data_IF_006844571445
#
_entry.id   IF_006844571445
#
_cell.length_a   1.000
_cell.length_b   1.000
_cell.length_c   1.000
_cell.angle_alpha   90.00
_cell.angle_beta   90.00
_cell.angle_gamma   90.00
#
_symmetry.space_group_name_H-M   'P 1'
#
loop_
_entity.id
_entity.type
_entity.pdbx_description
1 polymer ?
#
# COMPACT_ATOMS: atom_id res chain seq x y z
N UNK A 1 35.40 21.75 60.31
CA UNK A 1 35.99 20.99 59.25
C UNK A 1 35.11 20.33 58.60
N UNK A 2 33.90 20.51 57.77
CA UNK A 2 33.32 19.49 57.13
C UNK A 2 33.36 18.64 55.97
N UNK A 3 34.63 17.89 55.98
CA UNK A 3 34.28 16.81 54.67
C UNK A 3 34.59 15.60 54.30
N UNK A 4 33.69 15.07 54.61
CA UNK A 4 33.25 13.19 54.33
C UNK A 4 32.32 13.25 53.69
N UNK A 5 30.97 13.61 53.11
CA UNK A 5 29.84 13.08 52.80
C UNK A 5 29.68 14.17 51.56
N UNK A 6 29.95 13.98 50.31
CA UNK A 6 30.24 14.03 49.42
C UNK A 6 30.31 13.35 48.18
N UNK A 7 30.70 11.95 48.63
CA UNK A 7 31.51 10.79 47.74
C UNK A 7 30.07 10.08 47.13
N UNK A 8 29.44 9.89 47.57
CA UNK A 8 28.19 8.99 47.49
C UNK A 8 27.02 9.29 47.09
N UNK A 9 26.78 10.43 46.95
CA UNK A 9 25.45 11.49 45.96
C UNK A 9 25.88 11.19 45.06
N UNK A 10 27.27 11.44 44.25
CA UNK A 10 27.72 11.20 42.92
C UNK A 10 27.58 9.74 42.21
N UNK A 11 27.74 8.98 43.28
CA UNK A 11 27.80 7.26 42.63
C UNK A 11 25.96 7.36 42.65
N UNK A 12 24.79 7.90 43.71
CA UNK A 12 23.83 7.22 43.52
C UNK A 12 23.17 8.14 42.45
N UNK A 13 23.92 9.63 42.24
CA UNK A 13 23.39 10.42 40.72
C UNK A 13 23.38 9.52 39.47
N UNK A 14 24.84 8.88 39.25
CA UNK A 14 25.20 8.48 38.45
C UNK A 14 24.58 7.20 37.55
N UNK A 15 23.71 6.51 38.88
CA UNK A 15 22.98 5.51 38.43
C UNK A 15 21.73 5.77 37.85
N UNK A 16 21.14 6.38 38.29
CA UNK A 16 19.98 7.31 37.50
C UNK A 16 20.06 7.23 36.33
N UNK A 17 21.16 8.49 36.03
CA UNK A 17 21.18 8.40 34.69
C UNK A 17 21.50 7.58 34.03
N UNK A 18 22.37 6.55 34.16
CA UNK A 18 22.51 4.97 33.50
C UNK A 18 21.48 4.15 33.07
N UNK A 19 20.31 4.44 33.91
CA UNK A 19 18.36 3.76 34.21
C UNK A 19 17.88 4.63 32.60
N UNK A 20 18.27 6.01 32.62
CA UNK A 20 17.61 6.96 31.91
C UNK A 20 18.52 6.70 30.50
N UNK A 21 19.86 6.72 30.30
CA UNK A 21 20.23 6.60 28.98
C UNK A 21 19.69 5.13 28.28
N UNK A 22 19.71 4.47 29.05
CA UNK A 22 19.95 2.43 28.43
C UNK A 22 17.78 2.35 28.05
N UNK A 23 17.22 3.17 28.97
CA UNK A 23 15.73 3.23 28.41
C UNK A 23 15.48 3.91 27.22
N UNK A 24 16.46 5.17 26.72
CA UNK A 24 16.01 5.75 25.60
C UNK A 24 16.41 4.63 24.28
N UNK A 25 17.57 4.03 24.98
CA UNK A 25 18.27 3.24 23.69
C UNK A 25 17.70 1.71 23.41
N UNK A 26 16.48 1.11 24.15
CA UNK A 26 16.09 0.63 24.46
C UNK A 26 14.29 0.74 23.72
N UNK A 27 13.92 1.92 23.90
CA UNK A 27 12.55 2.35 23.42
C UNK A 27 12.80 2.85 21.89
N UNK A 28 14.46 3.85 21.19
CA UNK A 28 14.85 3.24 19.77
C UNK A 28 14.63 1.93 19.07
N UNK A 29 15.38 0.98 19.99
CA UNK A 29 15.49 -0.27 19.51
C UNK A 29 14.19 -1.15 19.15
N UNK A 30 13.46 -0.90 20.17
CA UNK A 30 11.48 -1.81 20.16
C UNK A 30 11.00 -0.67 19.15
N UNK A 31 10.80 0.43 19.14
CA UNK A 31 10.12 1.11 17.95
C UNK A 31 11.08 0.63 16.28
N UNK A 32 11.92 0.51 16.49
CA UNK A 32 12.64 -0.35 14.85
C UNK A 32 12.41 -1.54 14.94
N UNK A 33 12.14 -2.48 15.76
CA UNK A 33 11.87 -3.40 15.75
C UNK A 33 10.39 -3.90 15.01
N UNK A 34 9.51 -3.15 15.83
CA UNK A 34 8.17 -2.69 15.57
C UNK A 34 8.28 -2.34 13.74
N UNK A 35 8.55 -1.71 13.98
CA UNK A 35 8.29 -1.10 12.49
C UNK A 35 8.92 -1.99 11.28
N UNK A 36 10.38 -2.84 11.52
CA UNK A 36 10.63 -3.28 10.84
C UNK A 36 10.08 -4.60 10.33
N UNK A 37 9.00 -5.20 11.74
CA UNK A 37 7.67 -5.76 10.96
C UNK A 37 7.28 -6.00 10.23
N UNK A 38 6.43 -4.77 10.66
CA UNK A 38 5.13 -4.63 10.05
C UNK A 38 6.16 -4.08 7.90
N UNK A 39 7.09 -3.44 7.64
CA UNK A 39 7.91 -3.57 6.32
C UNK A 39 8.05 -5.25 6.04
N UNK A 40 8.17 -6.60 6.67
CA UNK A 40 8.49 -7.39 6.52
C UNK A 40 7.06 -8.09 6.20
N UNK A 41 5.89 -7.80 7.10
CA UNK A 41 4.87 -8.19 6.92
C UNK A 41 3.87 -7.56 5.32
N UNK A 42 4.44 -6.49 5.21
CA UNK A 42 4.40 -5.96 3.52
C UNK A 42 4.74 -6.29 2.65
N UNK A 43 5.91 -6.98 2.88
CA UNK A 43 6.70 -7.29 1.64
C UNK A 43 6.03 -8.86 1.30
N UNK A 44 6.10 -9.42 2.53
CA UNK A 44 5.61 -11.00 2.51
C UNK A 44 4.38 -11.28 2.28
N UNK A 45 3.44 -9.81 2.18
CA UNK A 45 1.89 -9.68 1.38
C UNK A 45 2.36 -9.40 -0.32
N UNK A 46 3.31 -8.79 -0.60
CA UNK A 46 3.69 -8.43 -1.70
C UNK A 46 4.07 -9.61 -2.72
N UNK A 47 5.19 -10.36 -1.81
CA UNK A 47 5.41 -11.35 -2.96
C UNK A 47 4.68 -12.79 -3.01
N UNK A 48 3.56 -12.22 -1.80
CA UNK A 48 2.64 -14.10 -1.96
C UNK A 48 1.68 -13.13 -2.92
N UNK A 49 1.33 -12.29 -3.44
CA UNK A 49 0.61 -11.82 -4.32
C UNK A 49 1.16 -11.48 -5.73
N UNK A 50 2.77 -11.63 -5.76
CA UNK A 50 2.72 -11.45 -7.15
C UNK A 50 2.32 -11.96 -8.30
N UNK A 51 1.51 -13.26 -8.65
CA UNK A 51 0.89 -14.12 -9.06
C UNK A 51 -0.32 -13.56 -9.72
N UNK A 52 -1.04 -12.48 -8.38
CA UNK A 52 -2.35 -11.76 -8.72
C UNK A 52 -2.59 -10.92 -9.81
N UNK A 53 -3.44 -11.31 -10.29
CA UNK A 53 -3.90 -10.83 -11.19
C UNK A 53 -4.57 -8.82 -10.29
N UNK A 54 -4.37 -7.66 -11.16
CA UNK A 54 -4.77 -6.57 -10.82
C UNK A 54 -3.98 -6.00 -9.25
N UNK A 55 -3.52 -6.89 -8.60
CA UNK A 55 -2.53 -6.24 -7.49
C UNK A 55 -1.44 -5.41 -8.08
N UNK A 56 -1.57 -4.52 -6.51
CA UNK A 56 -0.73 -3.48 -6.29
C UNK A 56 0.21 -3.20 -5.52
N UNK A 57 1.66 -3.44 -5.58
CA UNK A 57 2.41 -3.29 -4.81
C UNK A 57 2.21 -2.17 -3.38
N UNK A 58 2.32 -2.70 -2.07
CA UNK A 58 2.63 -2.07 -1.20
C UNK A 58 3.32 -1.50 -0.56
N UNK A 59 4.19 -0.24 -0.41
CA UNK A 59 5.07 0.14 0.08
C UNK A 59 5.12 0.53 1.74
N UNK A 60 5.81 0.76 2.68
CA UNK A 60 5.83 1.33 3.99
C UNK A 60 6.56 2.53 3.89
N UNK A 61 6.31 3.61 5.07
CA UNK A 61 7.24 4.48 4.98
C UNK A 61 7.14 4.73 6.61
N UNK A 62 8.29 5.00 7.01
CA UNK A 62 8.85 5.46 8.16
C UNK A 62 9.48 7.17 8.37
N UNK A 63 9.12 7.41 9.47
CA UNK A 63 9.67 8.96 9.78
C UNK A 63 10.30 8.93 11.54
N UNK A 64 10.62 9.65 11.18
CA UNK A 64 11.25 9.91 12.93
C UNK A 64 10.23 10.37 14.30
N UNK A 65 10.39 9.73 15.31
CA UNK A 65 9.25 10.01 16.62
C UNK A 65 9.46 11.24 16.70
N UNK A 66 10.49 11.47 17.31
CA UNK A 66 10.70 13.03 17.89
C UNK A 66 12.42 12.98 18.48
N UNK A 67 12.79 14.12 18.30
CA UNK A 67 14.42 14.54 18.37
C UNK A 67 14.17 15.22 19.63
N UNK A 68 14.73 14.84 21.14
CA UNK A 68 14.81 15.17 21.76
C UNK A 68 16.52 16.30 21.99
N UNK A 69 15.83 17.77 22.39
CA UNK A 69 17.30 18.62 22.22
C UNK A 69 18.31 19.03 23.61
N UNK A 70 19.34 18.67 23.86
CA UNK A 70 20.34 18.72 24.49
C UNK A 70 20.98 19.39 25.31
N UNK A 71 21.21 20.33 23.47
CA UNK A 71 22.05 21.91 24.35
C UNK A 71 21.19 22.74 22.84
N UNK A 72 20.73 23.82 23.11
CA UNK A 72 19.80 24.55 22.06
C UNK A 72 21.01 25.21 21.44
N UNK A 73 20.93 25.82 20.15
CA UNK A 73 21.94 26.20 18.70
C UNK A 73 22.13 27.56 19.70
N UNK A 74 23.38 28.64 19.44
CA UNK A 74 23.69 29.57 20.12
C UNK A 74 24.03 30.34 19.22
N UNK A 75 23.99 31.62 18.54
CA UNK A 75 24.50 32.16 17.72
C UNK A 75 26.14 32.79 18.33
N UNK A 76 26.94 33.15 17.18
CA UNK A 76 28.35 33.26 17.40
C UNK A 76 27.77 34.54 18.52
N UNK A 77 29.16 34.93 19.34
CA UNK A 77 29.01 35.90 20.25
C UNK A 77 30.58 36.19 20.61
N UNK A 78 31.41 37.82 20.68
CA UNK A 78 32.15 38.25 21.32
C UNK A 78 33.59 36.69 21.15
N UNK A 79 34.40 36.47 22.11
CA UNK A 79 35.28 35.75 21.99
C UNK A 79 35.06 34.51 21.74
N UNK A 80 33.54 33.54 21.71
CA UNK A 80 33.11 32.74 21.43
C UNK A 80 32.36 32.20 20.11
N UNK A 81 32.59 31.29 19.65
CA UNK A 81 32.23 30.93 17.98
C UNK A 81 30.42 30.09 18.68
N UNK A 82 30.15 29.95 18.08
CA UNK A 82 28.27 29.59 17.77
C UNK A 82 29.03 27.83 17.87
N UNK A 83 27.49 27.61 18.47
CA UNK A 83 27.10 26.34 18.65
C UNK A 83 26.26 25.55 18.34
N UNK A 84 26.20 24.22 17.23
CA UNK A 84 25.10 23.58 17.03
C UNK A 84 24.74 23.12 18.05
N UNK A 85 23.27 23.05 17.50
CA UNK A 85 22.19 21.90 18.52
C UNK A 85 22.55 20.90 18.80
N UNK A 86 22.90 20.36 19.83
CA UNK A 86 22.75 18.83 19.74
C UNK A 86 21.29 17.85 20.31
N UNK A 87 20.96 17.14 19.82
CA UNK A 87 19.61 16.84 19.85
C UNK A 87 19.78 15.25 19.38
N UNK A 88 19.16 14.08 20.25
CA UNK A 88 19.04 12.82 19.95
C UNK A 88 17.78 12.55 19.75
N UNK A 89 17.75 11.67 18.81
CA UNK A 89 16.41 11.38 17.57
C UNK A 89 16.20 9.73 19.26
N UNK A 90 14.47 9.89 19.05
CA UNK A 90 14.21 9.38 20.46
C UNK A 90 13.28 7.50 19.16
N UNK A 91 14.02 7.58 18.02
CA UNK A 91 13.44 6.22 17.15
C UNK A 91 13.06 6.90 15.82
N UNK A 92 11.97 5.80 15.35
CA UNK A 92 11.17 5.52 14.35
C UNK A 92 9.71 5.44 14.47
N UNK A 93 8.98 5.91 13.42
CA UNK A 93 7.14 5.54 13.60
C UNK A 93 6.90 5.12 11.92
N UNK A 94 6.32 4.27 11.92
CA UNK A 94 5.25 3.67 11.00
C UNK A 94 4.30 5.01 10.11
N UNK A 95 5.06 5.62 9.33
CA UNK A 95 4.37 6.85 8.67
C UNK A 95 3.02 6.84 7.71
N UNK A 96 3.35 5.69 7.25
CA UNK A 96 2.32 4.58 5.82
C UNK A 96 2.43 3.56 5.09
N UNK A 97 1.39 3.00 5.68
CA UNK A 97 1.56 2.18 4.15
C UNK A 97 0.76 2.27 3.04
N UNK A 98 1.30 3.14 1.73
CA UNK A 98 0.61 3.13 0.84
C UNK A 98 0.76 2.04 -0.68
N UNK A 99 -0.45 2.23 -1.47
CA UNK A 99 -0.74 1.15 -2.48
C UNK A 99 0.25 1.84 -3.79
N UNK A 100 0.90 1.49 -4.60
CA UNK A 100 1.30 1.83 -5.51
C UNK A 100 0.34 1.91 -7.08
N UNK A 101 0.02 2.61 -7.40
CA UNK A 101 -1.36 2.30 -8.60
C UNK A 101 -0.46 2.31 -10.27
N UNK A 102 0.70 2.10 -10.23
CA UNK A 102 2.00 1.84 -11.42
C UNK A 102 1.12 0.80 -12.27
N UNK A 103 0.94 1.25 -13.73
CA UNK A 103 0.31 -0.12 -13.93
C UNK A 103 1.51 -1.84 -14.23
N UNK A 104 0.68 -2.70 -14.31
CA UNK A 104 1.59 -4.41 -14.33
C UNK A 104 2.37 -4.34 -15.58
N UNK A 105 2.89 -5.25 -15.87
CA UNK A 105 2.29 -5.80 -17.74
C UNK A 105 1.40 -6.37 -17.59
N UNK A 106 0.96 -6.40 -19.08
CA UNK A 106 0.26 -7.33 -19.51
C UNK A 106 0.49 -8.62 -19.78
N UNK A 107 -0.18 -9.21 -19.45
CA UNK A 107 -0.61 -11.12 -20.03
C UNK A 107 -1.69 -11.21 -20.88
N UNK A 108 -0.94 -11.91 -22.55
CA UNK A 108 -1.95 -12.35 -23.38
C UNK A 108 -2.79 -13.96 -23.26
N UNK A 109 -3.89 -13.85 -22.76
CA UNK A 109 -5.14 -15.30 -22.58
C UNK A 109 -5.38 -15.89 -24.07
N UNK A 110 -5.65 -15.06 -24.39
CA UNK A 110 -6.78 -15.20 -25.81
C UNK A 110 -8.29 -15.01 -25.48
N UNK A 111 -8.71 -15.04 -24.21
CA UNK A 111 -10.06 -15.14 -23.94
C UNK A 111 -10.61 -14.03 -24.49
N UNK A 112 -11.78 -13.80 -24.76
CA UNK A 112 -12.47 -11.87 -25.07
C UNK A 112 -13.17 -11.99 -23.49
N UNK A 113 -13.16 -12.31 -22.56
CA UNK A 113 -13.39 -11.32 -21.28
C UNK A 113 -12.41 -11.21 -20.64
N UNK A 114 -11.41 -11.81 -20.73
CA UNK A 114 -10.13 -11.13 -20.10
C UNK A 114 -10.05 -9.46 -20.50
N UNK A 115 -9.99 -8.77 -19.80
CA UNK A 115 -9.93 -8.01 -20.11
C UNK A 115 -8.45 -6.61 -19.31
N UNK A 116 -7.74 -6.32 -19.93
CA UNK A 116 -6.61 -5.07 -18.92
C UNK A 116 -6.84 -3.61 -19.36
N UNK A 117 -6.68 -3.11 -18.45
CA UNK A 117 -7.02 -1.89 -18.86
C UNK A 117 -4.96 -0.90 -18.82
N UNK A 118 -4.99 -0.52 -19.98
CA UNK A 118 -4.03 0.15 -20.44
C UNK A 118 -3.73 1.63 -20.09
N UNK A 119 -3.58 1.55 -19.01
CA UNK A 119 -3.39 3.74 -18.31
C UNK A 119 -4.07 3.59 -16.93
N UNK A 120 -4.78 4.79 -17.19
CA UNK A 120 -5.32 4.51 -15.36
C UNK A 120 -6.73 4.33 -15.84
N UNK A 121 -7.01 3.67 -14.46
CA UNK A 121 -9.03 3.51 -14.52
C UNK A 121 -9.04 2.31 -13.76
N UNK A 122 -10.17 2.04 -13.41
CA UNK A 122 -10.66 0.83 -12.38
C UNK A 122 -12.13 0.39 -13.46
N UNK A 123 -12.37 -0.96 -13.20
CA UNK A 123 -13.42 -1.21 -13.41
C UNK A 123 -14.42 -1.14 -12.26
N UNK A 124 -15.97 -0.95 -12.59
CA UNK A 124 -16.93 -0.39 -11.45
C UNK A 124 -17.38 -1.93 -12.15
N UNK A 125 -17.34 -2.48 -10.70
CA UNK A 125 -18.05 -3.99 -10.28
C UNK A 125 -19.20 -3.72 -8.91
N UNK A 126 -20.76 -4.05 -9.40
CA UNK A 126 -21.60 -4.17 -8.30
C UNK A 126 -22.73 -4.47 -7.81
N UNK A 127 -23.53 -4.13 -7.40
CA UNK A 127 -24.75 -5.07 -7.55
C UNK A 127 -25.71 -4.10 -8.51
N UNK A 128 -26.53 -4.73 -9.21
CA UNK A 128 -27.12 -4.30 -10.11
C UNK A 128 -28.50 -4.18 -9.42
N UNK A 129 -29.20 -3.20 -9.25
CA UNK A 129 -30.72 -2.52 -8.74
C UNK A 129 -30.11 -1.92 -7.49
N UNK A 130 -29.78 -1.63 -6.93
CA UNK A 130 -29.62 -0.44 -5.63
C UNK A 130 -30.05 0.59 -6.26
N UNK A 131 -30.92 1.69 -5.96
CA UNK A 131 -30.96 3.06 -6.03
C UNK A 131 -30.09 3.52 -4.98
N UNK A 132 -29.16 3.92 -6.41
CA UNK A 132 -28.06 5.06 -5.67
C UNK A 132 -26.82 3.88 -5.71
N UNK A 133 -25.83 4.37 -6.61
CA UNK A 133 -24.87 3.62 -6.93
C UNK A 133 -23.58 3.66 -5.17
N UNK A 134 -24.05 3.30 -4.22
CA UNK A 134 -24.06 3.34 -2.55
C UNK A 134 -22.94 1.82 -2.70
N UNK A 135 -23.18 0.92 -3.61
CA UNK A 135 -21.87 -0.31 -3.47
C UNK A 135 -21.38 -0.35 -4.24
N UNK A 136 -20.78 0.45 -4.89
CA UNK A 136 -20.27 0.36 -6.28
C UNK A 136 -18.38 0.24 -5.84
N UNK A 137 -18.37 -1.18 -6.50
CA UNK A 137 -16.33 -1.10 -6.05
C UNK A 137 -15.58 -1.50 -7.30
N UNK A 138 -14.85 -0.81 -6.76
CA UNK A 138 -13.71 -0.78 -7.90
C UNK A 138 -12.85 -1.65 -7.73
N UNK A 139 -12.36 -2.35 -9.28
CA UNK A 139 -10.95 -3.39 -9.66
C UNK A 139 -10.46 -3.24 -10.34
N UNK A 140 -9.11 -3.71 -10.53
CA UNK A 140 -8.30 -3.60 -11.31
C UNK A 140 -7.98 -5.40 -12.22
N UNK A 141 -8.42 -6.09 -11.44
CA UNK A 141 -8.64 -7.27 -12.11
C UNK A 141 -9.56 -7.42 -13.35
N UNK A 142 -9.54 -7.92 -14.09
CA UNK A 142 -10.23 -7.93 -15.48
C UNK A 142 -10.59 -9.42 -15.96
N UNK A 143 -10.75 -10.54 -14.93
CA UNK A 143 -11.06 -11.57 -15.33
C UNK A 143 -12.84 -11.68 -14.75
N UNK A 144 -13.71 -11.60 -15.98
CA UNK A 144 -15.05 -11.79 -15.71
C UNK A 144 -15.23 -13.12 -16.56
N UNK A 145 -16.27 -13.21 -16.09
CA UNK A 145 -17.65 -14.46 -16.75
C UNK A 145 -18.79 -14.10 -16.88
N UNK A 146 -19.22 -15.28 -18.05
CA UNK A 146 -20.65 -14.58 -18.46
C UNK A 146 -21.57 -15.42 -17.26
N UNK A 147 -22.94 -14.65 -17.01
CA UNK A 147 -24.25 -15.52 -16.12
C UNK A 147 -24.91 -16.19 -17.28
N UNK A 148 -25.74 -16.77 -16.78
CA UNK A 148 -27.16 -17.71 -17.31
C UNK A 148 -28.08 -16.70 -18.06
N UNK A 149 -27.97 -15.30 -17.67
CA UNK A 149 -29.00 -14.36 -17.94
C UNK A 149 -28.04 -13.45 -19.15
N UNK A 150 -27.03 -13.78 -19.67
CA UNK A 150 -26.38 -13.28 -20.47
C UNK A 150 -25.16 -12.09 -19.82
N UNK A 151 -25.32 -11.75 -18.47
CA UNK A 151 -24.37 -10.36 -17.76
C UNK A 151 -23.18 -11.39 -17.75
N UNK A 152 -22.18 -10.08 -17.55
CA UNK A 152 -20.78 -10.25 -17.35
C UNK A 152 -20.79 -9.81 -15.90
N UNK A 153 -20.01 -11.04 -14.83
CA UNK A 153 -19.78 -11.14 -13.66
C UNK A 153 -18.36 -11.41 -13.27
N UNK A 154 -17.77 -10.69 -11.99
CA UNK A 154 -16.70 -11.05 -11.24
C UNK A 154 -16.95 -12.30 -11.32
N UNK A 155 -15.75 -13.25 -10.72
CA UNK A 155 -15.20 -14.13 -10.00
C UNK A 155 -16.03 -14.91 -8.86
N UNK A 156 -16.72 -13.30 -7.82
CA UNK A 156 -17.66 -13.31 -6.88
C UNK A 156 -19.47 -12.90 -7.36
N UNK A 157 -19.80 -13.27 -8.18
CA UNK A 157 -21.15 -12.78 -9.56
C UNK A 157 -20.95 -11.34 -9.03
N UNK A 158 -20.43 -10.54 -8.69
CA UNK A 158 -20.62 -9.05 -8.74
C UNK A 158 -20.51 -8.49 -10.56
N UNK A 159 -21.97 -7.70 -10.63
CA UNK A 159 -22.19 -7.21 -12.22
C UNK A 159 -21.23 -6.19 -12.62
N UNK A 160 -20.68 -6.30 -13.81
CA UNK A 160 -19.86 -5.02 -14.11
C UNK A 160 -20.84 -4.12 -15.02
N UNK A 161 -20.38 -3.07 -14.56
CA UNK A 161 -21.30 -1.62 -15.24
C UNK A 161 -20.75 -0.92 -16.11
N UNK A 162 -21.86 -0.88 -16.59
CA UNK A 162 -21.43 0.11 -17.90
C UNK A 162 -22.10 1.53 -17.32
N UNK A 163 -21.11 2.59 -18.57
CA UNK A 163 -21.53 4.10 -18.38
C UNK A 163 -22.78 4.69 -17.81
N UNK A 164 -23.83 4.40 -18.00
CA UNK A 164 -25.14 4.03 -16.95
C UNK A 164 -25.36 3.74 -15.82
N UNK A 165 -24.06 3.04 -15.11
CA UNK A 165 -24.81 1.96 -13.65
C UNK A 165 -25.39 1.32 -14.25
N UNK A 166 -25.68 0.76 -15.68
CA UNK A 166 -26.49 -1.01 -15.76
C UNK A 166 -25.33 -1.95 -15.89
N UNK A 167 -26.69 -2.86 -16.03
CA UNK A 167 -25.89 -4.34 -15.79
C UNK A 167 -25.35 -3.93 -17.74
N UNK A 168 -24.33 -4.77 -17.98
CA UNK A 168 -23.77 -5.49 -19.18
C UNK A 168 -24.40 -6.68 -19.82
N UNK A 169 -25.63 -6.11 -20.35
CA UNK A 169 -26.22 -7.94 -21.05
C UNK A 169 -25.49 -8.30 -22.56
N UNK A 170 -25.24 -9.37 -22.50
CA UNK A 170 -25.15 -10.20 -24.46
C UNK A 170 -26.28 -11.17 -24.05
N UNK A 171 -27.02 -10.85 -25.10
CA UNK A 171 -27.93 -12.21 -25.37
C UNK A 171 -27.40 -13.50 -25.39
N UNK A 172 -28.14 -14.72 -24.86
CA UNK A 172 -27.86 -16.16 -25.09
C UNK A 172 -28.31 -16.25 -26.18
N UNK A 173 -27.23 -16.80 -27.39
CA UNK A 173 -27.20 -16.84 -28.78
C UNK A 173 -26.28 -15.89 -30.05
N UNK A 174 -25.49 -14.93 -28.93
CA UNK A 174 -24.42 -14.66 -29.72
C UNK A 174 -23.67 -15.42 -30.28
N UNK A 175 -23.29 -15.47 -31.57
CA UNK A 175 -22.05 -16.10 -32.37
C UNK A 175 -20.87 -16.11 -31.86
N UNK A 176 -20.25 -14.68 -31.65
CA UNK A 176 -18.69 -14.05 -31.23
C UNK A 176 -18.91 -13.02 -30.57
N UNK A 177 -18.44 -12.70 -29.55
CA UNK A 177 -17.95 -11.49 -28.64
C UNK A 177 -17.04 -10.76 -28.89
N UNK A 178 -16.64 -9.49 -29.00
CA UNK A 178 -15.68 -8.62 -29.11
C UNK A 178 -15.57 -7.49 -28.63
N UNK A 179 -15.03 -6.88 -27.72
CA UNK A 179 -15.08 -5.85 -27.00
C UNK A 179 -13.86 -4.84 -27.46
N UNK A 180 -14.35 -3.68 -27.89
CA UNK A 180 -13.28 -2.41 -28.35
C UNK A 180 -12.52 -2.08 -27.84
N UNK A 181 -11.45 -0.98 -27.76
CA UNK A 181 -10.48 -0.43 -26.78
C UNK A 181 -11.01 0.91 -26.18
N UNK A 182 -12.51 1.13 -26.85
CA UNK A 182 -13.23 2.20 -26.44
C UNK A 182 -13.93 1.63 -25.17
N UNK A 183 -14.06 0.31 -24.62
CA UNK A 183 -15.25 -0.52 -24.11
C UNK A 183 -15.94 -0.56 -24.06
N UNK A 184 -16.90 -0.51 -25.75
CA UNK A 184 -17.65 -0.89 -26.43
C UNK A 184 -18.00 -2.56 -26.26
N UNK A 185 -18.94 -2.91 -25.92
CA UNK A 185 -19.52 -4.68 -26.27
C UNK A 185 -19.91 -4.74 -27.26
N UNK A 186 -19.21 -5.43 -28.42
CA UNK A 186 -20.09 -5.76 -29.80
C UNK A 186 -20.52 -7.33 -29.58
N UNK A 187 -21.48 -7.79 -30.44
CA UNK A 187 -21.58 -9.17 -30.30
C UNK A 187 -22.54 -9.65 -31.84
N UNK A 188 -22.03 -10.62 -32.41
CA UNK A 188 -23.08 -11.12 -33.47
C UNK A 188 -23.96 -11.57 -33.17
N UNK A 189 -24.97 -11.32 -33.20
CA UNK A 189 -26.92 -11.64 -32.78
C UNK A 189 -26.81 -13.45 -33.91
N UNK A 190 -27.43 -13.67 -33.53
CA UNK A 190 -28.07 -15.26 -34.47
C UNK A 190 -28.27 -14.78 -35.74
N UNK A 191 -28.81 -13.76 -35.94
CA UNK A 191 -29.36 -12.94 -37.66
C UNK A 191 -28.22 -12.56 -38.13
N UNK A 192 -26.87 -12.44 -37.44
CA UNK A 192 -25.14 -12.59 -38.57
C UNK A 192 -25.16 -11.12 -38.30
N UNK A 193 -26.22 -10.06 -37.54
CA UNK A 193 -25.76 -8.70 -37.65
C UNK A 193 -25.09 -8.00 -36.49
N UNK A 194 -23.95 -7.37 -36.20
CA UNK A 194 -23.40 -6.52 -35.30
C UNK A 194 -24.04 -5.72 -34.83
N UNK A 195 -24.22 -5.82 -33.09
CA UNK A 195 -24.55 -5.22 -32.27
C UNK A 195 -23.62 -4.68 -31.12
N UNK A 196 -23.62 -2.92 -31.07
CA UNK A 196 -23.24 -2.41 -30.01
C UNK A 196 -23.69 -2.05 -29.30
N UNK A 197 -24.13 -2.70 -27.79
CA UNK A 197 -25.07 -2.22 -26.76
C UNK A 197 -24.79 -1.33 -26.31
N UNK A 198 -23.51 -1.50 -25.79
CA UNK A 198 -23.24 -1.12 -24.16
C UNK A 198 -21.44 -0.56 -24.35
N UNK A 199 -21.17 0.27 -22.99
CA UNK A 199 -19.72 0.42 -22.91
C UNK A 199 -19.40 -0.03 -21.37
N UNK A 200 -18.00 -0.51 -21.40
CA UNK A 200 -17.43 -0.71 -20.07
C UNK A 200 -17.22 0.18 -19.82
N UNK A 201 -17.96 1.08 -18.02
CA UNK A 201 -17.06 1.98 -17.80
C UNK A 201 -15.63 1.69 -16.95
N UNK A 202 -15.17 3.16 -17.14
CA UNK A 202 -13.63 3.20 -16.62
C UNK A 202 -14.16 4.70 -15.30
N UNK A 203 -13.35 4.01 -14.09
CA UNK A 203 -13.73 5.10 -12.96
C UNK A 203 -12.00 5.83 -12.78
N UNK A 204 -11.81 7.02 -13.15
CA UNK A 204 -10.92 7.35 -12.76
C UNK A 204 -10.66 8.54 -11.18
N UNK A 205 -9.96 8.29 -10.41
CA UNK A 205 -10.05 9.07 -8.88
C UNK A 205 -8.64 10.05 -9.08
N UNK A 206 -9.54 11.27 -8.73
CA UNK A 206 -7.73 12.14 -8.38
C UNK A 206 -6.93 11.54 -7.53
N UNK A 207 -7.18 11.04 -6.19
CA UNK A 207 -5.89 10.52 -5.46
C UNK A 207 -6.41 9.08 -5.77
N UNK A 208 -5.78 8.13 -6.05
CA UNK A 208 -5.82 6.52 -6.15
C UNK A 208 -5.78 6.11 -4.71
N UNK A 209 -4.77 6.44 -3.76
CA UNK A 209 -3.87 6.31 -2.87
C UNK A 209 -4.74 6.67 -1.77
N UNK A 210 -6.03 7.59 -1.95
CA UNK A 210 -7.38 7.15 -0.80
C UNK A 210 -7.77 6.41 -1.01
N UNK A 211 -7.84 5.36 -1.91
CA UNK A 211 -8.83 4.11 -2.24
C UNK A 211 -9.02 2.65 -0.94
N UNK A 212 -9.58 2.46 -0.61
CA UNK A 212 -9.85 1.90 0.44
C UNK A 212 -10.34 0.02 -0.01
N UNK A 213 -9.21 -0.52 0.14
CA UNK A 213 -8.83 -2.10 0.16
C UNK A 213 -10.34 -2.74 0.96
N UNK A 214 -10.98 -3.68 0.07
CA UNK A 214 -12.10 -3.95 0.76
C UNK A 214 -11.82 -5.55 0.24
N UNK A 215 -10.65 -5.98 0.09
CA UNK A 215 -10.69 -7.30 0.12
C UNK A 215 -10.61 -7.74 -1.34
N UNK A 216 -10.27 -9.37 -2.04
CA UNK A 216 -10.33 -9.42 -3.20
C UNK A 216 -10.05 -8.70 -4.43
N UNK A 217 -8.93 -8.00 -4.23
CA UNK A 217 -8.47 -6.71 -4.96
C UNK A 217 -9.25 -5.81 -5.43
N UNK A 218 -10.56 -5.41 -4.52
CA UNK A 218 -11.40 -4.87 -5.13
C UNK A 218 -11.21 -3.30 -3.38
N UNK A 219 -11.28 -2.46 -4.02
CA UNK A 219 -11.60 -0.92 -3.32
C UNK A 219 -12.63 -0.37 -3.58
N UNK A 220 -12.67 0.70 -2.56
CA UNK A 220 -14.17 1.66 -2.02
C UNK A 220 -14.03 2.63 -1.86
N UNK A 221 -14.54 3.60 -2.37
CA UNK A 221 -14.18 4.74 -2.38
C UNK A 221 -14.51 5.40 -0.91
N UNK A 222 -13.24 5.98 -0.28
CA UNK A 222 -13.04 7.56 0.76
C UNK A 222 -13.19 8.75 0.45
N UNK A 223 -13.44 9.37 1.12
CA UNK A 223 -13.21 10.45 1.13
C UNK A 223 -12.16 11.19 0.79
N UNK A 224 -10.83 10.52 0.96
CA UNK A 224 -9.77 11.09 0.54
C UNK A 224 -9.45 10.55 -0.62
N UNK A 225 -10.43 9.99 -1.37
CA UNK A 225 -9.90 9.09 -3.29
C UNK A 225 -10.62 10.52 -3.97
N UNK A 226 -11.41 11.32 -3.60
CA UNK A 226 -11.97 12.37 -4.62
C UNK A 226 -13.49 11.71 -5.44
N UNK A 227 -14.03 12.49 -5.55
CA UNK A 227 -14.92 12.24 -6.72
C UNK A 227 -14.31 11.38 -7.73
N UNK A 228 -15.26 9.99 -7.97
CA UNK A 228 -14.88 9.09 -9.30
C UNK A 228 -15.21 10.35 -10.55
N UNK A 229 -14.16 10.58 -11.61
CA UNK A 229 -14.43 11.61 -12.78
C UNK A 229 -14.57 10.67 -14.23
N UNK A 230 -15.81 11.13 -14.74
CA UNK A 230 -16.41 9.95 -15.65
C UNK A 230 -16.26 8.52 -16.15
N UNK A 231 -16.93 7.92 -17.38
CA UNK A 231 -17.54 7.13 -17.27
C UNK A 231 -16.93 6.55 -18.69
N UNK A 232 -16.76 7.00 -19.87
CA UNK A 232 -15.98 6.39 -20.94
C UNK A 232 -15.12 6.46 -20.78
N UNK A 233 -13.87 4.94 -21.29
CA UNK A 233 -12.86 4.94 -21.87
C UNK A 233 -11.59 5.69 -23.11
N UNK A 234 -10.49 5.94 -23.05
CA UNK A 234 -10.46 7.16 -24.30
C UNK A 234 -10.34 8.64 -23.34
N UNK A 235 -11.64 8.84 -22.49
CA UNK A 235 -11.64 9.80 -22.71
C UNK A 235 -11.12 10.48 -21.08
N UNK A 236 -10.91 11.48 -21.10
CA UNK A 236 -10.42 12.09 -19.73
C UNK A 236 -8.95 12.09 -18.85
N UNK A 237 -8.32 11.32 -20.16
CA UNK A 237 -6.86 10.82 -19.52
C UNK A 237 -7.12 9.40 -18.91
N UNK A 238 -8.20 9.09 -19.27
CA UNK A 238 -8.42 7.01 -18.85
C UNK A 238 -8.19 5.94 -19.95
N UNK A 239 -7.23 4.93 -19.31
CA UNK A 239 -6.92 4.40 -19.96
C UNK A 239 -7.92 3.63 -21.69
N UNK A 240 -7.23 3.13 -21.86
CA UNK A 240 -7.82 1.88 -23.20
C UNK A 240 -8.28 0.22 -22.59
N UNK A 241 -9.36 0.13 -22.64
CA UNK A 241 -9.27 -1.17 -22.35
C UNK A 241 -8.91 -2.79 -23.37
N UNK A 242 -7.71 -3.57 -23.19
CA UNK A 242 -7.55 -4.33 -24.17
C UNK A 242 -8.02 -5.90 -23.83
N UNK A 243 -8.68 -6.22 -24.71
CA UNK A 243 -10.05 -7.36 -24.41
C UNK A 243 -8.34 -8.83 -24.70
N UNK A 244 -8.57 -9.72 -24.65
CA UNK A 244 -7.88 -10.69 -24.64
C UNK A 244 -6.57 -11.06 -23.68
N UNK A 245 -6.57 -10.13 -22.69
CA UNK A 245 -5.60 -9.91 -21.62
C UNK A 245 -5.75 -9.85 -20.48
N UNK A 246 -4.74 -9.93 -19.55
CA UNK A 246 -5.28 -9.67 -18.28
C UNK A 246 -4.13 -8.88 -17.21
N UNK A 247 -3.97 -7.61 -16.40
CA UNK A 247 -2.94 -6.99 -16.24
C UNK A 247 -2.35 -8.23 -14.88
N UNK A 248 -1.09 -8.25 -15.25
CA UNK A 248 -0.06 -8.77 -13.60
C UNK A 248 -0.10 -7.64 -12.72
N UNK A 249 0.38 -8.38 -11.62
CA UNK A 249 1.25 -7.58 -10.59
C UNK A 249 2.16 -6.48 -10.73
N UNK A 250 2.27 -5.21 -10.28
CA UNK A 250 3.25 -4.83 -10.28
C UNK A 250 4.20 -4.91 -9.30
N UNK A 251 4.16 -6.24 -8.89
CA UNK A 251 5.14 -6.37 -7.90
C UNK A 251 6.34 -7.21 -8.63
N UNK A 252 7.98 -6.66 -8.47
CA UNK A 252 9.02 -7.45 -8.88
C UNK A 252 9.68 -8.50 -7.46
N UNK A 253 9.61 -9.03 -7.76
CA UNK A 253 9.90 -10.39 -7.00
C UNK A 253 11.91 -9.88 -6.71
N UNK A 254 12.45 -9.69 -7.37
CA UNK A 254 13.96 -8.85 -7.46
C UNK A 254 14.32 -8.40 -6.21
N UNK A 255 13.39 -7.05 -6.42
CA UNK A 255 13.41 -6.01 -5.91
C UNK A 255 12.92 -6.87 -4.38
N UNK A 256 11.66 -6.68 -4.34
CA UNK A 256 10.92 -7.62 -2.76
C UNK A 256 11.96 -8.92 -2.03
N UNK A 257 12.69 -9.25 -2.84
CA UNK A 257 13.33 -10.32 -2.01
C UNK A 257 14.86 -9.45 -1.21
N UNK A 258 15.04 -8.41 -1.91
CA UNK A 258 16.53 -7.51 -1.46
C UNK A 258 15.95 -7.27 -0.53
N UNK A 259 14.81 -6.28 -0.94
CA UNK A 259 14.14 -5.47 0.66
C UNK A 259 13.79 -6.26 1.68
N UNK A 260 13.70 -7.68 1.21
CA UNK A 260 13.30 -8.51 2.77
C UNK A 260 14.54 -8.61 3.37
N UNK A 261 15.73 -8.74 2.80
CA UNK A 261 17.06 -9.19 3.15
C UNK A 261 17.42 -8.04 4.01
N UNK A 262 17.70 -6.55 3.40
CA UNK A 262 17.34 -5.48 4.01
C UNK A 262 16.69 -5.54 5.79
N UNK A 263 15.55 -5.55 5.26
CA UNK A 263 14.38 -5.07 6.37
C UNK A 263 14.70 -6.37 7.63
N UNK A 264 15.30 -8.02 6.92
CA UNK A 264 15.73 -8.66 8.18
C UNK A 264 16.70 -8.34 8.86
N UNK A 265 18.23 -8.09 8.05
CA UNK A 265 19.28 -7.57 8.91
C UNK A 265 19.41 -6.13 9.66
N UNK A 266 18.18 -5.56 9.36
CA UNK A 266 17.42 -4.04 10.13
C UNK A 266 17.05 -4.45 11.52
N UNK A 267 15.98 -5.51 11.18
CA UNK A 267 15.54 -6.51 12.70
C UNK A 267 16.52 -7.01 13.15
N UNK A 268 17.58 -7.93 12.82
CA UNK A 268 18.70 -8.47 13.39
C UNK A 268 19.22 -7.14 14.16
N UNK A 269 19.59 -6.20 13.66
CA UNK A 269 20.55 -5.09 13.95
C UNK A 269 20.11 -4.36 15.12
N UNK A 270 18.54 -4.30 15.03
CA UNK A 270 18.06 -3.78 16.51
C UNK A 270 18.20 -5.11 17.59
N UNK A 271 17.90 -6.39 17.46
CA UNK A 271 17.66 -7.16 18.07
C UNK A 271 19.12 -7.10 18.88
N UNK A 272 20.27 -6.80 18.17
CA UNK A 272 21.07 -6.73 18.91
C UNK A 272 21.34 -5.85 19.85
N UNK A 273 21.11 -4.41 19.65
CA UNK A 273 21.01 -3.67 20.45
C UNK A 273 20.36 -4.21 21.72
N UNK A 274 19.41 -4.27 21.95
CA UNK A 274 18.77 -4.94 23.32
C UNK A 274 19.96 -5.69 23.69
N UNK A 275 20.63 -6.80 23.44
CA UNK A 275 21.30 -7.77 23.90
C UNK A 275 22.39 -7.11 24.39
N UNK A 276 23.20 -6.53 23.67
CA UNK A 276 24.39 -5.79 24.14
C UNK A 276 24.04 -4.94 25.43
N UNK A 277 22.91 -4.06 25.33
CA UNK A 277 21.95 -3.03 26.19
C UNK A 277 22.04 -4.18 28.28
N UNK A 278 22.03 -5.04 27.05
CA UNK A 278 21.34 -6.27 28.66
C UNK A 278 22.95 -6.96 29.38
N UNK A 279 23.33 -7.00 28.18
CA UNK A 279 24.74 -7.07 28.86
C UNK A 279 25.51 -6.28 29.81
N UNK A 280 25.81 -4.67 29.03
CA UNK A 280 26.13 -4.08 29.94
C UNK A 280 24.88 -3.60 31.48
N UNK A 281 23.78 -3.91 31.44
CA UNK A 281 23.35 -3.70 32.49
C UNK A 281 23.58 -4.98 33.43
N UNK A 282 24.34 -6.17 32.69
CA UNK A 282 24.49 -7.06 33.74
C UNK A 282 25.60 -7.00 34.70
N UNK A 283 26.53 -6.41 33.33
CA UNK A 283 27.97 -5.73 33.82
C UNK A 283 28.43 -4.58 35.06
N UNK A 284 27.27 -3.78 34.67
CA UNK A 284 27.24 -2.76 35.47
C UNK A 284 26.24 -3.19 37.12
N UNK A 285 25.42 -4.21 37.22
CA UNK A 285 24.48 -4.57 38.25
C UNK A 285 26.10 -5.54 39.39
N UNK A 286 26.64 -6.23 38.65
CA UNK A 286 28.01 -6.77 39.24
C UNK A 286 28.51 -5.80 39.75
N UNK A 287 28.95 -4.84 39.32
CA UNK A 287 29.88 -3.32 40.27
C UNK A 287 29.51 -3.00 41.02
N UNK A 288 27.80 -3.28 41.62
CA UNK A 288 27.08 -2.53 43.06
C UNK A 288 27.74 -3.72 43.98
N UNK A 289 28.54 -4.87 43.98
CA UNK A 289 28.58 -5.99 44.35
C UNK A 289 29.99 -5.63 45.37
#
# INVERSE_FOLDING_TARGET
MPTHRRLNDAVHFKIERGNYIMLRSMYSGISGLKNFQTKLDVIGNNIANVNTYGFKKGRTVFKDLYSQTVSGATAPGGPRGGVNPKQVGLGSQLATIDTIHTPGSTQFTGNTLDLAIEGDGFFVVGEAGGAGGANSLYTRAGIFYMDKAGDLVDGDGRYLLDSANAKINIPEGSKSISIGQNGEVKYVDSAGALQGTQKIQLAKFSNPGGLQKVGGNLYQDSPNAGKQTGTDPLQGGRGSIVSGSLEMSNVDLSEEFTEMIVAQRGFQANTRIITTSDEILQELVNLKR
#
